data_IF_041841588574
#
_entry.id   IF_041841588574
#
_cell.length_a   1.000
_cell.length_b   1.000
_cell.length_c   1.000
_cell.angle_alpha   90.00
_cell.angle_beta   90.00
_cell.angle_gamma   90.00
#
_symmetry.space_group_name_H-M   'P 1'
#
loop_
_entity.id
_entity.type
_entity.pdbx_description
1 polymer ?
#
# COMPACT_ATOMS: atom_id res chain seq x y z
N UNK A 1 20.65 4.11 36.30
CA UNK A 1 20.47 3.69 35.67
C UNK A 1 19.55 3.62 34.80
N UNK A 2 18.84 4.81 34.53
CA UNK A 2 17.61 4.67 33.81
C UNK A 2 17.63 2.82 32.63
N UNK A 3 16.52 2.05 33.35
CA UNK A 3 16.45 1.18 32.64
C UNK A 3 15.53 1.73 31.34
N UNK A 4 15.87 1.68 30.65
CA UNK A 4 15.32 2.24 29.43
C UNK A 4 14.38 1.30 28.75
N UNK A 5 13.06 1.78 28.83
CA UNK A 5 12.14 0.78 28.59
C UNK A 5 12.05 1.42 26.96
N UNK A 6 12.42 0.49 26.17
CA UNK A 6 11.96 1.17 24.48
C UNK A 6 11.13 1.52 24.48
N UNK A 7 10.35 2.82 24.57
CA UNK A 7 8.94 2.94 23.78
C UNK A 7 8.78 3.14 22.78
N UNK A 8 7.51 2.65 22.29
CA UNK A 8 7.46 2.14 20.59
C UNK A 8 6.37 3.84 20.21
N UNK A 9 6.69 4.50 19.17
CA UNK A 9 5.54 5.20 18.15
C UNK A 9 5.25 4.47 17.21
N UNK A 10 3.77 4.63 17.68
CA UNK A 10 2.50 3.86 16.77
C UNK A 10 2.20 4.93 15.94
N UNK A 11 2.73 4.60 14.29
CA UNK A 11 2.47 6.16 13.82
C UNK A 11 1.65 6.25 12.97
N UNK A 12 0.73 7.56 12.85
CA UNK A 12 -0.62 7.31 11.96
C UNK A 12 -0.89 8.77 11.60
N UNK A 13 -1.46 9.09 10.66
CA UNK A 13 -2.28 10.26 10.17
C UNK A 13 -3.70 10.63 11.00
N UNK A 14 -3.97 12.18 11.48
CA UNK A 14 -4.77 12.71 12.02
C UNK A 14 -6.17 12.22 11.40
N UNK A 15 -6.60 11.92 10.24
CA UNK A 15 -7.64 11.40 9.51
C UNK A 15 -7.47 10.20 9.97
N UNK A 16 -6.75 9.12 10.32
CA UNK A 16 -6.58 7.89 10.39
C UNK A 16 -6.74 6.79 11.56
N UNK A 17 -6.06 8.03 12.60
CA UNK A 17 -6.65 7.94 14.11
C UNK A 17 -7.67 7.53 14.66
N UNK A 18 -8.93 7.63 14.12
CA UNK A 18 -10.00 7.47 14.59
C UNK A 18 -10.66 6.33 13.77
N UNK A 19 -10.35 6.13 12.62
CA UNK A 19 -11.01 5.44 11.59
C UNK A 19 -10.06 3.75 11.57
N UNK A 20 -8.89 3.69 12.06
CA UNK A 20 -8.33 2.43 12.53
C UNK A 20 -8.95 1.51 12.91
N UNK A 21 -10.10 0.60 12.82
CA UNK A 21 -10.30 -0.06 13.59
C UNK A 21 -9.50 -1.06 14.13
N UNK A 22 -8.58 -1.57 13.82
CA UNK A 22 -7.50 -2.46 14.36
C UNK A 22 -6.53 -1.60 15.69
N UNK A 23 -6.30 -0.28 15.52
CA UNK A 23 -5.66 0.55 16.52
C UNK A 23 -6.09 -0.24 18.05
N UNK A 24 -6.82 -0.21 18.36
CA UNK A 24 -7.75 -0.89 19.59
C UNK A 24 -7.49 -1.74 20.05
N UNK A 25 -6.78 -2.80 19.08
CA UNK A 25 -6.36 -4.12 18.75
C UNK A 25 -5.35 -4.31 19.49
N UNK A 26 -4.34 -3.51 18.18
CA UNK A 26 -2.39 -3.33 18.63
C UNK A 26 -2.19 -2.47 19.90
N UNK A 27 -3.21 -1.82 20.52
CA UNK A 27 -2.84 -1.26 22.09
C UNK A 27 -2.97 -1.94 22.87
N UNK A 28 -4.18 -3.04 22.62
CA UNK A 28 -4.37 -3.66 23.75
C UNK A 28 -3.22 -5.08 23.25
N UNK A 29 -2.28 -5.21 22.58
CA UNK A 29 -1.59 -6.52 22.19
C UNK A 29 -0.37 -5.67 22.99
N UNK A 30 -0.22 -4.49 22.41
CA UNK A 30 1.12 -3.89 23.24
C UNK A 30 1.32 -4.11 24.89
N UNK A 31 0.00 -3.43 25.06
CA UNK A 31 -0.27 -3.34 26.66
C UNK A 31 0.05 -4.58 27.08
N UNK A 32 -0.74 -5.79 27.08
CA UNK A 32 -0.58 -6.73 27.44
C UNK A 32 0.73 -8.37 26.98
N UNK A 33 1.49 -7.14 26.31
CA UNK A 33 3.33 -7.76 26.15
C UNK A 33 3.83 -6.92 27.44
N UNK A 34 3.42 -5.83 27.80
CA UNK A 34 4.18 -4.99 28.37
C UNK A 34 5.30 -3.94 28.18
N UNK A 35 4.74 -3.38 26.75
CA UNK A 35 5.50 -2.47 26.12
C UNK A 35 5.26 -1.16 25.96
N UNK A 36 5.62 -0.18 26.43
CA UNK A 36 5.34 1.32 26.42
C UNK A 36 5.33 1.68 24.68
N UNK A 37 4.33 2.39 24.81
CA UNK A 37 4.00 2.68 23.52
C UNK A 37 3.41 4.05 23.22
N UNK A 38 3.11 4.70 22.11
CA UNK A 38 2.36 6.34 21.92
C UNK A 38 2.02 6.08 20.53
N UNK A 39 0.89 6.77 20.94
CA UNK A 39 0.07 7.09 19.36
C UNK A 39 0.49 8.59 18.56
N UNK A 40 1.30 8.44 17.53
CA UNK A 40 1.81 9.88 17.05
C UNK A 40 1.62 10.17 15.84
N UNK A 41 1.66 11.36 15.71
CA UNK A 41 1.25 11.44 14.10
C UNK A 41 2.33 11.96 13.30
N UNK A 42 2.59 11.23 12.01
CA UNK A 42 3.61 11.25 11.02
C UNK A 42 4.43 13.02 10.98
N UNK A 43 3.56 13.54 10.85
CA UNK A 43 3.88 15.35 10.53
C UNK A 43 3.42 15.95 11.16
N UNK A 44 2.87 15.83 13.02
CA UNK A 44 3.44 16.65 14.03
C UNK A 44 4.56 17.18 14.03
N UNK A 45 5.11 18.44 14.14
CA UNK A 45 6.30 19.00 14.68
C UNK A 45 6.84 18.84 15.75
N UNK A 46 5.69 18.92 16.95
CA UNK A 46 5.97 18.39 18.28
C UNK A 46 6.36 17.45 18.80
N UNK A 47 6.95 16.66 18.10
CA UNK A 47 7.82 15.44 18.25
C UNK A 47 9.09 14.86 18.34
N UNK A 48 9.32 14.75 19.30
CA UNK A 48 10.73 14.33 19.25
C UNK A 48 11.12 12.69 18.79
N UNK A 49 11.18 12.40 18.08
CA UNK A 49 11.51 11.10 17.14
C UNK A 49 12.80 10.25 17.65
N UNK A 50 13.86 10.99 18.55
CA UNK A 50 15.30 10.23 19.18
C UNK A 50 14.49 9.94 20.56
N UNK A 51 13.62 10.09 21.21
CA UNK A 51 12.84 9.70 22.15
C UNK A 51 12.10 8.20 22.51
N UNK A 52 12.12 7.67 21.04
CA UNK A 52 11.13 6.58 20.65
C UNK A 52 12.72 5.36 19.93
N UNK A 53 12.50 4.10 20.45
CA UNK A 53 13.51 3.31 20.23
C UNK A 53 12.90 2.25 19.10
N UNK A 54 11.53 2.59 18.89
CA UNK A 54 10.52 1.58 18.19
C UNK A 54 10.07 2.53 17.17
N UNK A 55 10.28 2.73 15.89
CA UNK A 55 9.19 3.07 14.81
C UNK A 55 8.61 2.75 14.08
N UNK A 56 6.97 2.00 14.03
CA UNK A 56 6.13 1.72 14.08
C UNK A 56 4.92 2.12 12.99
N UNK A 57 5.14 2.22 11.61
CA UNK A 57 4.04 2.68 10.78
C UNK A 57 2.82 1.92 10.74
N UNK A 58 1.74 2.52 11.12
CA UNK A 58 0.61 1.68 11.09
C UNK A 58 -0.40 2.44 10.15
N UNK A 59 -1.05 3.76 10.33
CA UNK A 59 -1.92 4.19 9.43
C UNK A 59 -2.06 5.28 9.08
N UNK A 60 -0.60 5.67 8.11
CA UNK A 60 -0.27 6.95 7.70
C UNK A 60 -1.15 7.32 6.16
N UNK A 61 -2.35 6.70 5.78
CA UNK A 61 -2.93 6.65 4.63
C UNK A 61 -3.23 7.92 3.95
N UNK A 62 -3.02 9.17 4.56
CA UNK A 62 -2.85 10.17 4.14
C UNK A 62 -1.68 10.74 3.10
N UNK A 63 -0.62 9.99 3.12
CA UNK A 63 1.13 10.01 2.45
C UNK A 63 0.67 9.86 0.99
N UNK A 64 -0.05 9.74 0.49
CA UNK A 64 -0.69 9.80 -1.15
C UNK A 64 -0.84 11.37 -1.54
N UNK A 65 -1.24 11.92 -0.59
CA UNK A 65 -1.64 13.44 -0.87
C UNK A 65 -0.34 14.11 -0.14
N UNK A 66 0.45 14.25 0.30
CA UNK A 66 1.87 14.58 0.96
C UNK A 66 2.71 13.23 0.57
N UNK A 67 3.12 13.15 -0.70
CA UNK A 67 3.72 11.67 -1.00
C UNK A 67 5.54 12.37 -0.65
N UNK A 68 5.89 13.47 -1.18
CA UNK A 68 7.26 14.36 -0.87
C UNK A 68 7.40 14.42 0.73
N UNK A 69 6.74 14.80 1.51
CA UNK A 69 6.43 15.63 2.85
C UNK A 69 6.68 14.46 3.60
N UNK A 70 5.93 12.90 3.05
CA UNK A 70 6.72 11.54 3.70
C UNK A 70 7.62 10.98 3.55
N UNK A 71 7.89 10.92 2.22
CA UNK A 71 9.08 10.98 2.12
C UNK A 71 10.62 11.35 3.03
N UNK A 72 10.56 12.68 2.69
CA UNK A 72 11.06 13.69 3.92
C UNK A 72 11.13 13.26 5.43
N UNK A 73 10.21 13.01 5.70
CA UNK A 73 9.76 12.65 7.03
C UNK A 73 10.79 10.93 7.18
N UNK A 74 10.28 10.31 6.75
CA UNK A 74 10.96 9.00 6.43
C UNK A 74 12.57 9.09 6.55
N UNK A 75 13.20 10.42 5.60
CA UNK A 75 14.57 10.30 5.91
C UNK A 75 14.93 11.09 7.26
N UNK A 76 14.14 11.62 7.61
CA UNK A 76 14.39 12.61 9.21
C UNK A 76 14.14 11.49 10.04
N UNK A 77 13.70 10.66 10.06
CA UNK A 77 13.44 9.81 11.36
C UNK A 77 14.05 8.37 11.47
N UNK A 78 15.01 7.76 10.06
CA UNK A 78 15.54 6.80 9.91
C UNK A 78 16.43 6.73 10.88
N UNK A 79 17.20 7.61 10.28
CA UNK A 79 18.52 7.36 11.49
C UNK A 79 18.21 7.48 13.14
N UNK A 80 16.91 8.00 13.59
CA UNK A 80 16.49 8.32 14.91
C UNK A 80 16.12 7.05 15.90
N UNK A 81 15.63 6.17 15.25
CA UNK A 81 15.24 4.94 15.83
C UNK A 81 14.62 3.45 14.81
N UNK A 82 14.35 2.56 15.22
CA UNK A 82 14.52 1.16 14.78
C UNK A 82 13.07 1.62 13.66
N UNK A 83 12.92 1.58 12.58
CA UNK A 83 12.03 1.82 11.52
C UNK A 83 11.57 0.67 11.05
N UNK A 84 10.29 0.10 11.59
CA UNK A 84 9.51 -0.98 11.16
C UNK A 84 8.41 -0.97 9.85
N UNK A 85 8.58 -0.72 9.11
CA UNK A 85 9.68 -1.55 8.33
C UNK A 85 10.41 -0.71 7.76
N UNK A 86 12.04 -1.34 7.33
CA UNK A 86 12.98 -0.42 6.61
C UNK A 86 13.04 0.64 5.98
N UNK A 87 13.72 1.66 6.13
CA UNK A 87 12.74 2.79 4.88
C UNK A 87 13.31 2.56 3.64
N UNK A 88 14.35 1.57 3.14
CA UNK A 88 14.61 1.20 2.00
C UNK A 88 13.25 0.23 1.22
N UNK A 89 12.50 -0.31 1.95
CA UNK A 89 11.55 -1.37 1.90
C UNK A 89 10.11 -0.09 1.58
N UNK A 90 10.31 0.91 2.83
CA UNK A 90 9.04 1.91 2.73
C UNK A 90 8.94 2.35 1.31
N UNK A 91 9.81 3.06 1.33
CA UNK A 91 10.29 3.71 -0.01
C UNK A 91 9.63 2.47 -1.68
N UNK A 92 10.45 1.67 -1.75
CA UNK A 92 10.06 1.03 -2.63
C UNK A 92 8.45 0.55 -2.68
N UNK A 93 8.11 0.07 -1.77
CA UNK A 93 6.39 -0.31 -1.18
C UNK A 93 5.35 0.97 -2.02
N UNK A 94 5.68 1.86 -1.77
CA UNK A 94 4.88 2.96 -1.98
C UNK A 94 4.47 3.58 -3.18
N UNK A 95 5.41 2.93 -5.15
CA UNK A 95 5.20 3.10 -5.76
C UNK A 95 5.53 1.67 -6.51
N UNK A 96 3.84 1.73 -6.61
CA UNK A 96 3.49 0.64 -7.82
C UNK A 96 4.32 -0.26 -9.13
N UNK A 97 5.47 0.89 -9.23
CA UNK A 97 6.67 0.32 -10.59
C UNK A 97 7.01 -0.64 -9.98
N UNK A 98 7.06 -1.35 -8.72
CA UNK A 98 7.90 -2.68 -8.14
C UNK A 98 6.84 -3.67 -9.07
N UNK A 99 5.71 -3.47 -9.08
CA UNK A 99 5.18 -4.71 -10.41
C UNK A 99 6.47 -4.98 -11.75
N UNK A 100 6.96 -4.19 -12.29
CA UNK A 100 7.33 -4.04 -13.45
C UNK A 100 8.72 -5.32 -12.93
N UNK A 101 9.43 -4.57 -11.55
CA UNK A 101 10.34 -5.09 -11.43
C UNK A 101 9.81 -7.06 -10.77
N UNK A 102 8.95 -7.28 -10.45
CA UNK A 102 8.19 -8.61 -10.47
C UNK A 102 8.11 -9.10 -11.58
N UNK A 103 7.88 -8.31 -12.69
CA UNK A 103 7.37 -9.19 -14.00
C UNK A 103 8.47 -9.43 -14.64
N UNK A 104 9.52 -8.94 -14.80
CA UNK A 104 10.94 -8.95 -15.03
C UNK A 104 11.56 -9.89 -14.59
N UNK A 105 11.29 -10.55 -13.22
CA UNK A 105 12.23 -11.53 -12.59
C UNK A 105 11.11 -12.93 -12.74
N UNK A 106 9.75 -12.81 -13.60
CA UNK A 106 8.61 -14.21 -13.55
C UNK A 106 7.60 -14.32 -12.86
N UNK A 107 8.36 -13.36 -12.27
CA UNK A 107 6.76 -13.10 -10.98
C UNK A 107 5.20 -12.94 -11.69
N UNK A 108 4.38 -13.79 -10.78
CA UNK A 108 3.44 -13.63 -12.07
C UNK A 108 2.74 -12.13 -11.53
N UNK A 109 2.45 -11.24 -12.38
CA UNK A 109 2.22 -10.05 -11.95
C UNK A 109 0.55 -9.25 -13.40
N UNK A 110 -0.08 -8.23 -12.91
CA UNK A 110 -0.96 -8.33 -13.82
C UNK A 110 -0.34 -7.29 -14.52
N UNK A 111 -0.28 -7.28 -16.30
CA UNK A 111 0.49 -6.68 -16.99
C UNK A 111 0.00 -5.05 -16.68
N UNK A 112 0.89 -4.67 -17.42
CA UNK A 112 0.99 -2.52 -17.07
C UNK A 112 1.63 -2.18 -17.77
N UNK A 113 0.83 -0.97 -18.23
CA UNK A 113 1.35 -0.05 -19.26
C UNK A 113 1.65 1.32 -18.09
N UNK A 114 3.01 1.57 -18.14
CA UNK A 114 3.14 3.24 -17.06
C UNK A 114 3.44 4.72 -17.68
N UNK A 115 2.58 5.37 -17.70
CA UNK A 115 2.80 6.53 -18.43
C UNK A 115 2.95 7.40 -17.32
N UNK A 116 4.25 8.04 -17.75
CA UNK A 116 5.17 9.13 -17.04
C UNK A 116 4.67 10.52 -17.24
N UNK A 117 4.74 11.48 -16.36
CA UNK A 117 4.14 12.78 -16.56
C UNK A 117 4.67 13.33 -17.51
N UNK A 118 5.80 13.20 -18.22
CA UNK A 118 6.76 13.72 -19.48
C UNK A 118 6.23 13.09 -21.18
N UNK A 119 5.56 11.87 -20.67
CA UNK A 119 5.37 11.08 -22.12
C UNK A 119 4.15 10.71 -22.18
N UNK A 120 3.32 11.74 -22.29
CA UNK A 120 2.16 11.16 -22.78
C UNK A 120 1.30 10.64 -23.72
N UNK A 121 2.11 10.47 -24.52
CA UNK A 121 2.40 9.48 -26.09
C UNK A 121 2.28 8.41 -26.35
N UNK A 122 2.43 8.17 -24.73
CA UNK A 122 2.54 6.26 -24.49
C UNK A 122 1.41 6.08 -23.67
N UNK A 123 0.59 6.78 -23.93
CA UNK A 123 -1.12 5.98 -23.40
C UNK A 123 -1.58 4.84 -24.25
N UNK A 124 -1.19 4.36 -25.21
CA UNK A 124 -1.43 3.54 -26.69
C UNK A 124 -1.56 2.38 -25.49
N UNK A 125 -3.12 2.06 -25.19
CA UNK A 125 -3.12 0.55 -25.01
C UNK A 125 -2.56 -0.75 -25.28
N UNK A 126 -2.04 -1.48 -24.43
CA UNK A 126 -1.29 -2.71 -25.76
C UNK A 126 -2.67 -3.36 -25.95
N UNK A 127 -2.77 -4.25 -27.17
CA UNK A 127 -3.41 -5.05 -27.86
C UNK A 127 -3.66 -6.31 -26.22
N UNK A 128 -4.02 -6.27 -25.66
CA UNK A 128 -4.89 -7.01 -24.54
C UNK A 128 -6.10 -6.88 -24.74
N UNK A 129 -6.36 -8.27 -24.55
CA UNK A 129 -7.55 -8.69 -25.25
C UNK A 129 -8.99 -8.98 -23.79
N UNK A 130 -8.79 -7.79 -23.40
CA UNK A 130 -9.42 -7.01 -22.23
C UNK A 130 -10.70 -6.17 -23.09
N UNK A 131 -11.74 -6.66 -22.39
CA UNK A 131 -12.67 -5.96 -22.22
C UNK A 131 -13.10 -4.40 -21.66
N UNK A 132 -12.27 -4.68 -19.93
CA UNK A 132 -12.14 -3.47 -19.73
C UNK A 132 -10.75 -3.42 -19.25
N UNK A 133 -10.24 -2.24 -18.77
CA UNK A 133 -9.28 -1.67 -18.22
C UNK A 133 -9.11 -0.89 -16.93
N UNK A 134 -8.27 -0.72 -15.91
CA UNK A 134 -7.93 0.30 -14.81
C UNK A 134 -7.04 1.26 -15.23
N UNK A 135 -7.29 2.72 -14.42
CA UNK A 135 -6.59 3.47 -14.67
C UNK A 135 -6.11 3.70 -13.19
N UNK A 136 -5.01 3.92 -12.91
CA UNK A 136 -4.88 4.92 -11.25
C UNK A 136 -3.16 5.34 -11.61
N UNK A 137 -2.88 6.00 -10.49
CA UNK A 137 -1.93 6.83 -10.28
C UNK A 137 -1.11 5.54 -9.55
N UNK A 138 0.54 5.27 -9.99
CA UNK A 138 1.55 4.36 -9.33
C UNK A 138 1.25 4.44 -7.61
N UNK A 139 1.35 5.80 -7.72
CA UNK A 139 0.99 6.10 -5.87
C UNK A 139 -0.03 6.55 -5.39
N UNK A 140 -0.97 5.63 -4.76
CA UNK A 140 -2.18 5.73 -4.31
C UNK A 140 -2.47 4.52 -3.20
N UNK A 141 -3.45 4.86 -3.10
CA UNK A 141 -3.89 3.97 -1.85
C UNK A 141 -5.32 3.95 -1.59
N UNK A 142 -6.34 3.26 -0.94
CA UNK A 142 -8.08 3.62 -0.99
C UNK A 142 -8.54 3.77 -2.39
N UNK A 143 -8.32 2.86 -3.27
CA UNK A 143 -8.36 3.47 -4.91
C UNK A 143 -8.98 4.78 -4.76
N UNK A 144 -8.37 5.37 -4.50
CA UNK A 144 -8.05 7.18 -5.21
C UNK A 144 -7.45 6.97 -6.58
N UNK A 145 -8.50 8.33 -7.32
CA UNK A 145 -8.13 8.56 -8.49
C UNK A 145 -8.14 6.71 -9.36
N UNK A 146 -8.95 5.88 -9.15
CA UNK A 146 -9.13 4.81 -9.80
C UNK A 146 -10.61 4.62 -10.11
N UNK A 147 -10.37 4.39 -11.46
CA UNK A 147 -11.10 3.94 -12.14
C UNK A 147 -11.42 2.82 -13.36
N UNK A 148 -12.28 2.12 -13.74
CA UNK A 148 -12.24 1.33 -14.81
C UNK A 148 -13.67 2.08 -15.72
N UNK A 149 -12.89 1.04 -17.07
CA UNK A 149 -12.94 2.21 -18.57
C UNK A 149 -13.62 0.38 -19.43
N UNK A 150 -14.40 0.72 -19.90
CA UNK A 150 -14.31 0.02 -21.33
C UNK A 150 -13.30 0.44 -22.05
N UNK A 151 -12.68 -0.90 -22.83
CA UNK A 151 -10.97 -0.81 -23.41
C UNK A 151 -11.40 0.04 -24.92
N UNK A 152 -12.63 0.22 -25.00
CA UNK A 152 -13.17 1.13 -26.16
C UNK A 152 -13.42 2.78 -26.02
N UNK A 153 -13.17 2.94 -24.65
CA UNK A 153 -13.44 4.24 -23.68
C UNK A 153 -12.44 5.09 -23.93
N UNK A 154 -11.63 5.27 -25.48
CA UNK A 154 -10.49 5.85 -25.49
C UNK A 154 -10.33 7.24 -24.87
N UNK A 155 -11.70 8.13 -25.21
CA UNK A 155 -11.02 9.62 -24.78
C UNK A 155 -11.25 9.84 -23.16
N UNK A 156 -11.87 8.84 -22.54
CA UNK A 156 -12.00 8.91 -21.22
C UNK A 156 -10.59 8.30 -20.57
N UNK A 157 -10.48 7.14 -21.15
CA UNK A 157 -9.12 6.86 -20.78
C UNK A 157 -7.76 7.69 -20.83
N UNK A 158 -7.45 8.26 -22.21
CA UNK A 158 -7.08 9.43 -21.99
C UNK A 158 -6.87 10.80 -21.11
N UNK A 159 -8.14 11.08 -20.84
CA UNK A 159 -8.20 12.27 -20.45
C UNK A 159 -8.00 11.89 -18.80
N UNK A 160 -8.31 10.35 -18.04
CA UNK A 160 -8.19 9.94 -16.85
C UNK A 160 -6.20 10.10 -16.99
N UNK A 161 -5.92 9.61 -17.39
CA UNK A 161 -4.50 9.27 -17.86
C UNK A 161 -3.95 10.69 -17.85
N UNK A 162 -4.25 11.86 -18.47
CA UNK A 162 -3.84 13.07 -18.20
C UNK A 162 -3.53 13.76 -17.02
N UNK A 163 -5.02 13.56 -16.90
CA UNK A 163 -5.18 14.34 -15.27
C UNK A 163 -4.30 13.44 -14.28
N UNK A 164 -3.80 12.61 -14.30
CA UNK A 164 -3.01 12.00 -13.35
C UNK A 164 -1.46 12.47 -13.68
N UNK A 165 -1.25 12.27 -15.07
CA UNK A 165 0.37 13.10 -15.76
C UNK A 165 0.18 14.64 -15.32
N UNK A 166 -0.56 15.32 -15.62
CA UNK A 166 -0.39 17.09 -15.38
C UNK A 166 -0.64 17.18 -13.49
N UNK A 167 -0.65 16.38 -12.90
CA UNK A 167 -0.38 16.27 -11.61
C UNK A 167 0.62 15.41 -11.14
N UNK A 168 1.93 15.81 -11.83
CA UNK A 168 3.02 15.02 -11.98
C UNK A 168 3.24 13.62 -11.64
N UNK A 169 2.13 13.23 -11.88
CA UNK A 169 2.18 11.84 -10.64
C UNK A 169 2.73 10.89 -12.27
N UNK A 170 2.62 9.49 -12.20
CA UNK A 170 3.02 8.69 -13.10
C UNK A 170 1.02 7.41 -13.31
N UNK A 171 0.94 7.42 -14.36
CA UNK A 171 -0.37 6.53 -14.22
C UNK A 171 -0.01 5.37 -14.53
N UNK A 172 -1.13 4.08 -14.32
CA UNK A 172 -0.89 2.83 -14.62
C UNK A 172 -2.21 2.44 -15.37
N UNK A 173 -1.64 1.20 -16.46
CA UNK A 173 -3.22 1.04 -17.19
C UNK A 173 -3.04 -0.37 -16.89
N UNK A 174 -3.71 -1.04 -16.84
CA UNK A 174 -4.43 -2.57 -16.34
C UNK A 174 -5.38 -2.94 -16.54
N UNK A 175 -5.38 -4.35 -17.18
CA UNK A 175 -6.64 -5.17 -17.70
C UNK A 175 -7.58 -5.98 -16.45
N UNK A 176 -8.54 -5.37 -16.31
CA UNK A 176 -9.43 -5.63 -15.38
C UNK A 176 -9.83 -7.14 -15.03
N UNK A 177 -9.60 -7.65 -14.07
CA UNK A 177 -9.63 -8.62 -13.54
C UNK A 177 -11.34 -8.72 -13.09
N UNK A 178 -11.98 -9.51 -14.08
CA UNK A 178 -13.72 -9.67 -14.00
C UNK A 178 -13.87 -10.99 -12.59
N UNK A 179 -13.05 -11.09 -12.37
CA UNK A 179 -13.17 -12.60 -11.48
C UNK A 179 -13.37 -11.82 -10.00
N UNK A 180 -12.39 -10.40 -9.83
CA UNK A 180 -12.48 -9.85 -8.86
C UNK A 180 -13.47 -9.70 -8.04
N UNK A 181 -15.05 -9.70 -9.20
CA UNK A 181 -16.73 -8.94 -8.55
C UNK A 181 -16.97 -10.17 -8.01
N UNK A 182 -16.50 -11.54 -7.95
CA UNK A 182 -16.83 -12.74 -7.64
C UNK A 182 -16.41 -13.19 -6.29
N UNK A 183 -14.83 -13.52 -6.85
CA UNK A 183 -14.09 -13.83 -5.56
C UNK A 183 -13.65 -12.77 -4.87
N UNK A 184 -13.49 -11.87 -4.89
CA UNK A 184 -12.42 -10.53 -4.33
C UNK A 184 -11.24 -11.03 -4.50
N UNK A 185 -10.06 -9.75 -3.90
CA UNK A 185 -8.80 -10.38 -3.77
C UNK A 185 -8.40 -10.74 -2.23
N UNK A 186 -7.41 -12.04 -2.79
CA UNK A 186 -7.16 -12.53 -1.59
C UNK A 186 -5.73 -12.20 -0.98
N UNK A 187 -5.80 -11.20 0.17
CA UNK A 187 -4.67 -10.34 0.76
C UNK A 187 -4.08 -11.34 1.84
N UNK A 188 -2.43 -11.96 1.56
CA UNK A 188 -2.30 -12.33 2.39
C UNK A 188 -1.19 -12.10 2.96
N UNK A 189 -0.88 -12.05 4.48
CA UNK A 189 0.09 -11.86 5.28
C UNK A 189 1.14 -12.02 5.99
N UNK A 190 2.05 -11.50 6.22
CA UNK A 190 3.21 -11.98 6.59
C UNK A 190 3.96 -11.46 7.76
N UNK A 191 4.05 -12.04 8.71
CA UNK A 191 5.34 -11.29 9.90
C UNK A 191 6.61 -11.80 9.72
N UNK A 192 7.33 -10.83 9.74
CA UNK A 192 9.06 -11.45 10.04
C UNK A 192 9.02 -12.85 9.18
N UNK A 193 9.03 -12.51 7.51
CA UNK A 193 8.73 -13.15 6.71
C UNK A 193 8.51 -14.59 6.76
N UNK A 194 7.42 -15.00 7.85
CA UNK A 194 6.60 -15.88 8.06
C UNK A 194 4.96 -15.80 7.71
N UNK A 195 4.18 -16.77 6.80
CA UNK A 195 2.77 -16.48 6.23
C UNK A 195 2.16 -16.67 7.64
N UNK A 196 0.88 -15.55 8.16
CA UNK A 196 0.26 -15.75 9.04
C UNK A 196 -0.91 -16.04 8.65
N UNK A 197 -1.93 -15.65 7.88
CA UNK A 197 -2.94 -16.12 7.33
C UNK A 197 -3.44 -14.82 5.98
N UNK A 198 -4.47 -15.35 5.82
CA UNK A 198 -5.22 -14.53 4.20
C UNK A 198 -6.38 -14.05 4.81
N UNK A 199 -6.75 -13.09 4.11
CA UNK A 199 -8.36 -12.22 4.14
C UNK A 199 -8.36 -11.70 2.68
N UNK A 200 -9.91 -12.22 2.38
CA UNK A 200 -10.67 -11.78 1.37
C UNK A 200 -10.93 -10.37 1.63
N UNK A 201 -10.53 -9.83 0.46
CA UNK A 201 -11.04 -8.07 0.12
C UNK A 201 -12.45 -8.34 -0.80
N UNK A 202 -13.32 -7.63 -0.55
CA UNK A 202 -14.82 -7.55 -1.69
C UNK A 202 -13.74 -6.66 -2.64
N UNK A 203 -14.81 -6.52 -3.83
CA UNK A 203 -14.39 -5.50 -5.33
C UNK A 203 -14.64 -4.31 -4.60
N UNK A 204 -14.09 -3.08 -4.58
CA UNK A 204 -13.85 -2.04 -4.99
C UNK A 204 -14.32 -0.84 -5.98
N UNK A 205 -14.19 -1.42 -7.06
CA UNK A 205 -14.66 -0.90 -8.37
C UNK A 205 -16.33 -1.14 -8.63
N UNK A 206 -16.72 -1.71 -7.90
CA UNK A 206 -18.43 -2.04 -8.29
C UNK A 206 -19.35 -0.55 -7.99
N UNK A 207 -20.20 -0.75 -8.69
CA UNK A 207 -21.37 0.65 -8.69
C UNK A 207 -21.69 1.53 -7.36
N UNK A 208 -21.61 0.80 -6.41
CA UNK A 208 -21.91 1.18 -4.69
C UNK A 208 -20.41 1.56 -4.05
N UNK A 209 -20.31 3.14 -3.95
CA UNK A 209 -18.87 3.49 -3.38
C UNK A 209 -18.95 3.70 -2.02
N UNK A 210 -18.52 3.57 -0.93
CA UNK A 210 -18.61 4.24 0.12
C UNK A 210 -17.03 4.44 0.87
N UNK A 211 -16.63 5.53 0.89
CA UNK A 211 -15.38 6.12 1.25
C UNK A 211 -16.06 6.41 2.58
N UNK A 212 -14.56 6.24 3.08
CA UNK A 212 -14.56 6.49 4.70
C UNK A 212 -14.04 7.89 5.21
N UNK A 213 -14.06 8.96 5.88
CA UNK A 213 -13.39 10.11 5.68
C UNK A 213 -12.50 10.68 4.65
N UNK A 214 -13.05 10.66 3.56
CA UNK A 214 -12.04 10.52 2.27
C UNK A 214 -10.69 10.05 2.20
N UNK A 215 -10.52 9.07 3.47
CA UNK A 215 -9.12 8.27 2.78
C UNK A 215 -9.07 7.06 2.48
N UNK A 216 -10.44 6.47 2.02
CA UNK A 216 -10.16 4.90 1.14
C UNK A 216 -11.38 4.52 1.01
N UNK A 217 -11.71 3.55 -0.21
CA UNK A 217 -13.15 2.95 0.07
C UNK A 217 -13.50 1.67 1.02
N UNK A 218 -14.58 1.79 1.51
CA UNK A 218 -15.35 0.87 2.61
C UNK A 218 -15.33 -0.59 1.82
N UNK A 219 -14.13 -1.45 2.44
CA UNK A 219 -13.66 -2.84 2.41
C UNK A 219 -14.53 -3.50 2.96
N UNK A 220 -15.23 -4.59 2.46
CA UNK A 220 -15.41 -6.14 2.99
C UNK A 220 -14.40 -7.13 3.24
N UNK A 221 -13.74 -7.09 4.26
CA UNK A 221 -12.59 -8.39 4.57
C UNK A 221 -13.28 -9.30 5.47
N UNK A 222 -13.31 -10.47 4.98
CA UNK A 222 -13.63 -11.86 5.25
C UNK A 222 -12.25 -12.72 5.32
N UNK A 223 -12.53 -13.78 6.25
CA UNK A 223 -11.51 -14.78 6.54
C UNK A 223 -11.12 -15.59 5.19
N UNK A 224 -9.83 -15.89 4.76
CA UNK A 224 -9.94 -17.08 3.24
C UNK A 224 -8.92 -17.82 3.55
N UNK A 225 -9.21 -19.10 3.23
CA UNK A 225 -8.11 -20.09 2.55
C UNK A 225 -7.50 -19.74 1.51
N UNK A 226 -5.74 -19.73 1.12
CA UNK A 226 -5.23 -18.82 0.04
C UNK A 226 -5.15 -20.86 -0.28
N UNK A 227 -5.42 -20.92 -1.58
CA UNK A 227 -5.19 -21.89 -3.07
C UNK A 227 -3.61 -22.22 -2.65
N UNK A 228 -3.12 -23.41 -2.93
CA UNK A 228 -1.53 -23.93 -3.11
C UNK A 228 -1.11 -22.74 -4.32
N UNK A 229 -1.63 -22.38 -5.10
CA UNK A 229 -1.16 -21.33 -6.47
C UNK A 229 -0.99 -20.02 -5.59
N UNK A 230 -2.12 -19.79 -5.20
CA UNK A 230 -1.69 -18.05 -4.44
C UNK A 230 -0.49 -18.42 -3.39
N UNK A 231 -0.71 -19.32 -3.29
CA UNK A 231 0.39 -19.56 -1.47
C UNK A 231 2.22 -19.31 -2.45
N UNK A 232 1.76 -20.17 -3.53
CA UNK A 232 3.26 -19.95 -4.14
C UNK A 232 3.71 -19.13 -4.66
N UNK A 233 2.63 -18.22 -5.39
CA UNK A 233 3.22 -16.73 -5.99
C UNK A 233 3.61 -16.15 -4.87
N UNK A 234 2.45 -15.84 -3.62
CA UNK A 234 3.04 -15.41 -2.83
C UNK A 234 4.35 -15.60 -1.80
N UNK A 235 4.82 -16.78 -1.12
CA UNK A 235 6.44 -16.79 -1.35
C UNK A 235 7.40 -16.71 -2.04
N UNK A 236 6.70 -16.51 -3.51
CA UNK A 236 7.79 -16.35 -4.56
C UNK A 236 8.51 -15.25 -4.14
N UNK A 237 7.24 -14.07 -3.75
CA UNK A 237 7.17 -12.60 -3.54
C UNK A 237 8.16 -12.23 -2.39
N UNK A 238 7.72 -13.25 -1.17
CA UNK A 238 8.16 -12.83 0.20
C UNK A 238 9.78 -13.16 0.24
N UNK A 239 10.21 -14.36 -0.47
CA UNK A 239 11.24 -15.01 -0.53
C UNK A 239 12.15 -14.10 -1.31
N UNK A 240 11.98 -13.25 -2.53
CA UNK A 240 12.48 -11.79 -2.84
C UNK A 240 12.46 -10.68 -2.41
N UNK A 241 11.15 -10.10 -1.63
CA UNK A 241 11.40 -9.17 -0.52
C UNK A 241 12.45 -9.13 0.27
N UNK A 242 12.54 -10.74 0.65
CA UNK A 242 13.37 -11.13 2.27
C UNK A 242 14.88 -10.66 1.90
N UNK A 243 15.10 -11.44 0.49
CA UNK A 243 16.68 -11.30 0.25
C UNK A 243 16.80 -9.67 -0.02
N UNK A 244 15.86 -8.89 0.00
CA UNK A 244 16.45 -7.20 -1.07
C UNK A 244 16.59 -6.33 0.36
N UNK A 245 15.68 -6.53 1.65
CA UNK A 245 15.44 -5.92 2.50
C UNK A 245 15.61 -6.47 3.73
N UNK A 246 16.02 -7.82 4.23
CA UNK A 246 15.96 -8.25 5.45
C UNK A 246 14.30 -8.62 5.79
N UNK A 247 14.15 -9.71 7.01
CA UNK A 247 12.70 -10.14 7.03
C UNK A 247 11.59 -8.87 7.63
N UNK A 248 10.86 -8.51 6.87
CA UNK A 248 10.01 -7.21 6.84
C UNK A 248 8.94 -7.73 8.33
N UNK A 249 8.67 -6.87 8.87
CA UNK A 249 8.21 -6.75 10.26
C UNK A 249 6.30 -6.92 10.07
N UNK A 250 5.92 -6.45 8.85
CA UNK A 250 4.99 -6.32 8.11
C UNK A 250 4.86 -6.61 6.74
N UNK A 251 4.26 -7.34 5.49
CA UNK A 251 4.32 -7.51 4.74
C UNK A 251 3.01 -8.27 3.98
N UNK A 252 1.88 -7.34 3.04
CA UNK A 252 0.91 -8.08 2.39
C UNK A 252 0.76 -7.64 0.95
#
# INVERSE_FOLDING_TARGET
MNDGVTSIAVITAAAAADNDTDLPLLHRALDDAGLAHQLVLWDDPGVDWSSYGVLLIRSTWDYVERINDFLGWIDRVAPLGTLHNPAPALRWSLDKHYLGEMAALGIPTVPTVYVAPHDPANATLPAWAADWVVVKPTISAGSRDTDRYRSGETQAIEAHVRRITESGRTAMIQPYLDRVDQAGETAMLYFGAAFSHAARKGPLLSTQRTEVAGLYLREEISARLPSPEELSVADQVNRWITRRFGPLTYAR
#
